data_IF_969096203574
#
_entry.id   IF_969096203574
#
_cell.length_a   1.000
_cell.length_b   1.000
_cell.length_c   1.000
_cell.angle_alpha   90.00
_cell.angle_beta   90.00
_cell.angle_gamma   90.00
#
_symmetry.space_group_name_H-M   'P 1'
#
loop_
_entity.id
_entity.type
_entity.pdbx_description
1 polymer ?
#
# COMPACT_ATOMS: atom_id res chain seq x y z
N UNK A 1 9.40 -1.85 14.83
CA UNK A 1 8.22 -1.43 14.44
C UNK A 1 7.18 -2.02 13.64
N UNK A 2 6.25 -1.95 14.60
CA UNK A 2 4.91 -3.05 13.58
C UNK A 2 4.11 -1.99 12.52
N UNK A 3 3.68 -2.66 11.48
CA UNK A 3 3.13 -1.92 10.32
C UNK A 3 2.20 -0.94 10.35
N UNK A 4 1.46 -1.10 11.29
CA UNK A 4 0.46 0.09 11.41
C UNK A 4 1.00 1.57 12.38
N UNK A 5 2.08 1.50 13.11
CA UNK A 5 2.69 2.52 13.58
C UNK A 5 3.67 3.07 12.88
N UNK A 6 4.06 1.77 11.53
CA UNK A 6 5.14 2.85 10.44
C UNK A 6 4.22 3.55 9.59
N UNK A 7 2.31 3.24 9.67
CA UNK A 7 2.17 3.81 8.50
C UNK A 7 1.52 5.10 9.58
N UNK A 8 1.10 4.84 10.75
CA UNK A 8 0.95 6.45 11.57
C UNK A 8 1.69 7.43 11.04
N UNK A 9 3.14 7.08 11.46
CA UNK A 9 4.18 8.08 11.26
C UNK A 9 4.52 8.86 9.49
N UNK A 10 4.59 7.65 8.74
CA UNK A 10 4.05 8.22 7.79
C UNK A 10 3.13 9.37 7.17
N UNK A 11 1.51 9.21 7.75
CA UNK A 11 0.46 9.85 7.49
C UNK A 11 0.98 11.13 8.18
N UNK A 12 1.72 11.27 9.06
CA UNK A 12 1.94 12.52 10.16
C UNK A 12 2.69 13.21 9.34
N UNK A 13 3.58 12.60 8.90
CA UNK A 13 4.96 12.84 7.84
C UNK A 13 3.99 13.94 6.50
N UNK A 14 3.05 12.94 5.70
CA UNK A 14 2.46 13.69 4.66
C UNK A 14 1.88 14.77 5.12
N UNK A 15 1.25 14.86 6.13
CA UNK A 15 0.13 16.56 6.87
C UNK A 15 1.47 17.48 7.32
N UNK A 16 2.53 17.17 7.31
CA UNK A 16 3.25 18.45 7.67
C UNK A 16 4.17 18.55 5.94
N UNK A 17 4.53 17.84 5.11
CA UNK A 17 4.43 18.18 4.25
C UNK A 17 3.59 18.76 3.68
N UNK A 18 2.70 18.53 3.42
CA UNK A 18 1.15 19.05 2.81
C UNK A 18 0.96 20.58 3.25
N UNK A 19 1.54 20.84 4.37
CA UNK A 19 1.25 22.16 5.77
C UNK A 19 2.15 23.42 4.65
N UNK A 20 3.66 23.23 4.60
CA UNK A 20 4.51 22.94 3.84
C UNK A 20 4.59 23.79 2.74
N UNK A 21 4.09 22.98 1.60
CA UNK A 21 3.73 23.10 0.22
C UNK A 21 2.97 24.27 0.35
N UNK A 22 1.64 24.05 1.28
CA UNK A 22 0.47 25.26 0.92
C UNK A 22 1.09 26.93 2.11
N UNK A 23 2.27 26.64 2.87
CA UNK A 23 3.02 27.86 2.70
C UNK A 23 3.45 28.27 1.92
N UNK A 24 4.40 27.26 1.13
CA UNK A 24 4.81 28.16 -0.07
C UNK A 24 4.02 28.68 -1.60
N UNK A 25 2.73 27.72 -1.24
CA UNK A 25 1.99 28.19 -2.33
C UNK A 25 1.48 29.43 -2.20
N UNK A 26 1.57 29.94 -0.90
CA UNK A 26 1.20 31.50 -0.22
C UNK A 26 2.78 32.59 -0.70
N UNK A 27 3.81 32.26 -0.65
CA UNK A 27 4.90 32.68 -0.60
C UNK A 27 4.80 32.90 -2.51
N UNK A 28 4.66 32.34 -2.91
CA UNK A 28 4.77 32.09 -4.29
C UNK A 28 3.79 33.38 -5.11
N UNK A 29 2.54 33.49 -4.05
CA UNK A 29 2.03 34.52 -4.76
C UNK A 29 2.15 35.69 -4.12
N UNK A 30 2.90 35.69 -3.36
CA UNK A 30 3.16 37.32 -2.60
C UNK A 30 4.99 37.25 -3.10
N UNK A 31 5.53 36.39 -3.95
CA UNK A 31 6.85 36.90 -4.24
C UNK A 31 6.59 37.29 -5.71
N UNK A 32 7.73 38.73 -5.74
CA UNK A 32 7.39 39.04 -7.22
C UNK A 32 8.42 38.98 -7.74
N UNK A 33 9.74 38.73 -7.59
CA UNK A 33 10.80 38.16 -7.96
C UNK A 33 11.00 37.04 -9.11
N UNK A 34 11.47 36.68 -10.46
CA UNK A 34 11.41 35.84 -11.29
C UNK A 34 11.81 34.67 -10.82
N UNK A 35 12.94 34.95 -9.97
CA UNK A 35 14.06 34.11 -9.46
C UNK A 35 14.02 33.26 -8.35
N UNK A 36 12.93 33.89 -7.21
CA UNK A 36 12.62 33.61 -6.00
C UNK A 36 11.34 32.45 -6.47
N UNK A 37 10.57 32.69 -7.44
CA UNK A 37 9.19 32.00 -7.95
C UNK A 37 10.13 31.12 -8.86
N UNK A 38 10.77 30.88 -9.08
CA UNK A 38 11.31 29.63 -10.14
C UNK A 38 11.60 28.76 -8.38
N UNK A 39 12.56 29.19 -7.96
CA UNK A 39 12.88 28.52 -6.21
C UNK A 39 12.09 27.95 -5.51
N UNK A 40 11.01 28.65 -5.35
CA UNK A 40 9.67 28.11 -4.13
C UNK A 40 8.91 26.77 -5.72
N UNK A 41 9.06 27.37 -6.28
CA UNK A 41 8.42 26.13 -7.36
C UNK A 41 8.85 24.66 -7.38
N UNK A 42 9.95 25.17 -7.77
CA UNK A 42 10.98 23.44 -7.20
C UNK A 42 10.98 23.37 -6.15
N UNK A 43 10.61 23.63 -5.15
CA UNK A 43 10.51 23.32 -3.60
C UNK A 43 9.25 22.99 -3.27
N UNK A 44 8.54 23.16 -4.12
CA UNK A 44 7.10 22.83 -4.06
C UNK A 44 7.11 21.24 -4.76
N UNK A 45 7.32 21.51 -6.27
CA UNK A 45 7.52 19.72 -6.82
C UNK A 45 9.04 18.61 -5.79
N UNK A 46 9.92 19.14 -4.96
CA UNK A 46 10.48 18.37 -4.38
C UNK A 46 9.61 17.89 -3.25
N UNK A 47 8.71 18.44 -2.66
CA UNK A 47 7.95 18.21 -1.36
C UNK A 47 6.47 17.19 -2.17
N UNK A 48 5.96 18.03 -3.08
CA UNK A 48 4.99 16.76 -4.05
C UNK A 48 5.34 15.23 -4.08
N UNK A 49 6.87 15.05 -4.46
CA UNK A 49 7.69 14.10 -4.87
C UNK A 49 8.10 13.26 -3.42
N UNK A 50 7.92 13.86 -2.36
CA UNK A 50 8.14 13.65 -1.13
C UNK A 50 6.78 12.91 -0.65
N UNK A 51 5.82 13.52 -0.80
CA UNK A 51 4.82 13.19 -0.33
C UNK A 51 4.23 11.53 -1.60
N UNK A 52 4.19 11.87 -2.55
CA UNK A 52 4.10 10.32 -3.34
C UNK A 52 4.85 9.08 -2.91
N UNK A 53 6.32 9.52 -2.87
CA UNK A 53 7.09 8.14 -2.18
C UNK A 53 6.74 8.06 -0.90
N UNK A 54 6.19 9.12 -0.16
CA UNK A 54 5.47 8.42 1.58
C UNK A 54 4.03 7.46 1.23
N UNK A 55 3.43 8.07 0.42
CA UNK A 55 2.05 7.53 -0.33
C UNK A 55 2.52 6.18 -0.78
N UNK A 56 3.47 6.00 -1.57
CA UNK A 56 3.83 4.59 -2.33
C UNK A 56 4.54 3.22 -1.10
N UNK A 57 5.07 4.30 -0.11
CA UNK A 57 5.43 2.95 1.09
C UNK A 57 4.59 2.75 1.76
N UNK A 58 3.56 3.48 2.09
CA UNK A 58 2.36 3.65 2.59
C UNK A 58 1.34 1.92 1.93
N UNK A 59 1.11 2.14 1.12
CA UNK A 59 0.55 1.47 -0.22
C UNK A 59 1.24 0.40 0.09
N UNK A 60 2.30 0.07 -0.21
CA UNK A 60 3.13 -1.29 0.22
C UNK A 60 3.02 -1.93 1.18
N UNK A 61 3.17 -0.96 2.43
CA UNK A 61 3.29 -1.73 3.62
C UNK A 61 1.44 -2.41 4.24
N UNK A 62 0.06 -1.49 3.85
CA UNK A 62 -0.75 -2.08 3.35
C UNK A 62 -0.91 -3.36 2.55
N UNK A 63 -1.07 -3.55 1.34
CA UNK A 63 -0.32 -4.76 0.60
C UNK A 63 0.50 -5.95 1.25
N UNK A 64 1.30 -5.64 1.86
CA UNK A 64 2.15 -6.38 2.91
C UNK A 64 0.91 -7.09 3.93
N UNK A 65 0.33 -6.06 4.75
CA UNK A 65 -0.28 -6.36 5.87
C UNK A 65 -1.31 -7.29 5.41
N UNK A 66 -2.09 -7.17 4.09
CA UNK A 66 -3.24 -7.80 3.98
C UNK A 66 -2.72 -9.31 3.18
N UNK A 67 -1.14 -9.10 2.11
CA UNK A 67 -0.95 -10.67 2.10
C UNK A 67 -0.62 -11.69 3.30
N UNK A 68 -0.28 -11.10 4.37
CA UNK A 68 -0.16 -11.37 6.09
C UNK A 68 -1.05 -11.81 6.35
N UNK A 69 -2.37 -11.41 6.27
CA UNK A 69 -4.00 -11.69 6.74
C UNK A 69 -4.49 -12.54 6.04
N UNK A 70 -3.82 -12.85 4.61
CA UNK A 70 -4.46 -13.59 4.00
C UNK A 70 -4.06 -15.04 4.04
N UNK A 71 -5.09 -16.11 4.39
CA UNK A 71 -4.70 -17.52 5.02
C UNK A 71 -4.48 -17.93 3.52
N UNK A 72 -2.96 -18.77 3.66
CA UNK A 72 -2.39 -19.33 2.65
C UNK A 72 -3.25 -20.46 1.91
N UNK A 73 -3.75 -20.39 0.38
CA UNK A 73 -4.83 -21.10 -0.20
C UNK A 73 -4.86 -22.32 0.62
N UNK A 74 -6.07 -22.69 1.21
CA UNK A 74 -5.72 -23.75 1.93
C UNK A 74 -5.33 -25.21 0.79
N UNK A 75 -4.08 -25.59 0.84
CA UNK A 75 -3.74 -27.18 -0.03
C UNK A 75 -5.29 -27.77 -0.21
N UNK A 76 -5.41 -28.06 -1.26
CA UNK A 76 -6.74 -28.07 -1.34
C UNK A 76 -7.16 -29.60 -0.95
N UNK A 77 -8.42 -29.17 -0.04
CA UNK A 77 -8.65 -30.76 0.95
C UNK A 77 -9.36 -31.64 -0.04
N UNK A 78 -9.27 -31.39 -1.23
CA UNK A 78 -9.55 -32.59 -2.41
C UNK A 78 -9.29 -33.73 -2.59
N UNK A 79 -7.67 -33.91 -2.73
CA UNK A 79 -6.95 -34.63 -2.77
C UNK A 79 -7.35 -36.13 -1.94
N UNK A 80 -7.82 -35.56 -0.87
CA UNK A 80 -7.67 -36.29 0.29
C UNK A 80 -9.39 -36.90 0.27
N UNK A 81 -10.25 -36.64 -0.19
CA UNK A 81 -11.74 -36.26 0.16
C UNK A 81 -12.59 -36.79 -1.17
N UNK A 82 -11.44 -36.89 -2.40
CA UNK A 82 -11.62 -37.04 -3.73
C UNK A 82 -10.95 -38.82 -3.83
N UNK A 83 -9.99 -39.20 -3.40
CA UNK A 83 -9.87 -40.17 -3.39
C UNK A 83 -10.69 -40.96 -2.65
N UNK A 84 -11.03 -40.58 -1.35
CA UNK A 84 -11.76 -41.61 -0.40
C UNK A 84 -13.71 -41.35 -0.65
N UNK A 85 -13.86 -40.67 -1.61
CA UNK A 85 -15.19 -40.81 -2.20
C UNK A 85 -15.01 -41.34 -3.54
N UNK A 86 -13.84 -41.28 -4.07
CA UNK A 86 -13.59 -42.49 -5.63
C UNK A 86 -13.39 -44.03 -5.38
N UNK A 87 -13.42 -44.48 -3.85
CA UNK A 87 -12.81 -45.78 -3.26
C UNK A 87 -14.45 -45.90 -2.64
N UNK A 88 -15.06 -44.72 -2.28
CA UNK A 88 -16.28 -45.74 -2.13
C UNK A 88 -17.35 -45.74 -2.98
N UNK A 89 -17.03 -45.30 -4.39
CA UNK A 89 -17.85 -45.66 -5.28
C UNK A 89 -17.26 -46.68 -6.20
N UNK A 90 -15.96 -47.31 -6.72
CA UNK A 90 -15.68 -48.27 -7.01
C UNK A 90 -16.17 -49.44 -6.13
N UNK A 91 -16.09 -49.13 -4.64
CA UNK A 91 -16.86 -50.69 -3.96
C UNK A 91 -17.98 -50.76 -3.99
N UNK A 92 -19.14 -49.76 -4.11
CA UNK A 92 -20.87 -49.92 -4.35
C UNK A 92 -20.92 -50.03 -5.97
N UNK A 93 -20.42 -49.88 -6.67
CA UNK A 93 -20.75 -49.67 -8.60
C UNK A 93 -19.55 -50.51 -9.43
N UNK A 94 -18.50 -51.05 -8.66
CA UNK A 94 -17.62 -51.80 -9.64
C UNK A 94 -18.02 -52.95 -10.41
N UNK A 95 -18.03 -53.18 -11.76
CA UNK A 95 -18.19 -54.39 -12.42
C UNK A 95 -17.74 -55.52 -11.95
N UNK A 96 -19.08 -56.25 -11.44
CA UNK A 96 -18.61 -57.77 -11.48
C UNK A 96 -17.84 -58.68 -12.41
#
# INVERSE_FOLDING_TARGET
>A
MDSPARIAMLRSQIKGLLKKIQTLRKALMEATDPKERLAIMKQIVDLQDQVRMAEAQISELQLRAKRRAQPAPAAPATAAEAREKKDKWEDAYGPA
#
